data_IF_911622672092
#
_entry.id   IF_911622672092
#
_cell.length_a   1.000
_cell.length_b   1.000
_cell.length_c   1.000
_cell.angle_alpha   90.00
_cell.angle_beta   90.00
_cell.angle_gamma   90.00
#
_symmetry.space_group_name_H-M   'P 1'
#
loop_
_entity.id
_entity.type
_entity.pdbx_description
1 polymer ?
#
# COMPACT_ATOMS: atom_id res chain seq x y z
N UNK A 1 5.12 -16.54 -16.37
CA UNK A 1 5.06 -17.62 -15.37
C UNK A 1 5.51 -17.00 -13.73
N UNK A 2 4.49 -16.88 -12.66
CA UNK A 2 5.00 -16.94 -11.55
C UNK A 2 5.80 -17.50 -10.67
N UNK A 3 6.98 -17.61 -10.79
CA UNK A 3 7.64 -18.12 -9.78
C UNK A 3 7.10 -18.61 -8.60
N UNK A 4 7.21 -20.20 -8.31
CA UNK A 4 6.30 -20.34 -7.03
C UNK A 4 7.64 -20.02 -6.04
N UNK A 5 7.30 -19.35 -5.45
CA UNK A 5 8.09 -18.88 -4.02
C UNK A 5 8.20 -20.00 -2.94
N UNK A 6 9.06 -21.17 -3.17
CA UNK A 6 9.20 -22.55 -2.59
C UNK A 6 9.63 -21.74 -1.26
N UNK A 7 8.40 -21.44 -0.14
CA UNK A 7 8.91 -21.38 1.30
C UNK A 7 9.70 -22.46 1.95
N UNK A 8 11.04 -22.28 1.80
CA UNK A 8 11.49 -23.69 2.81
C UNK A 8 11.73 -22.78 4.60
N UNK A 9 10.55 -22.79 5.03
CA UNK A 9 10.96 -22.46 6.36
C UNK A 9 11.47 -23.39 7.10
N UNK A 10 12.92 -23.26 7.32
CA UNK A 10 14.02 -23.75 7.75
C UNK A 10 13.70 -23.64 9.40
N UNK A 11 13.16 -22.79 10.35
CA UNK A 11 12.91 -22.71 11.43
C UNK A 11 12.04 -21.62 11.92
N UNK A 12 10.59 -21.79 11.77
CA UNK A 12 9.55 -20.33 12.36
C UNK A 12 10.18 -19.72 13.18
N UNK A 13 10.65 -19.88 14.58
CA UNK A 13 11.04 -19.37 15.32
C UNK A 13 12.58 -18.34 15.52
N UNK A 14 13.13 -18.58 14.20
CA UNK A 14 14.41 -17.87 13.95
C UNK A 14 13.78 -16.80 12.60
N UNK A 15 13.15 -17.17 11.68
CA UNK A 15 12.36 -16.46 10.96
C UNK A 15 11.61 -15.05 11.73
N UNK A 16 10.53 -15.88 12.50
CA UNK A 16 10.21 -15.05 13.55
C UNK A 16 11.06 -13.75 13.65
N UNK A 17 11.70 -13.77 14.73
CA UNK A 17 12.92 -13.29 14.75
C UNK A 17 13.78 -12.18 14.16
N UNK A 18 13.88 -12.88 12.57
CA UNK A 18 14.74 -11.85 11.81
C UNK A 18 13.42 -10.77 11.51
N UNK A 19 12.41 -11.19 11.03
CA UNK A 19 11.41 -10.15 10.98
C UNK A 19 11.40 -9.40 12.21
N UNK A 20 11.27 -9.74 12.90
CA UNK A 20 10.57 -8.87 14.21
C UNK A 20 12.80 -8.02 13.80
N UNK A 21 13.26 -8.38 13.87
CA UNK A 21 14.83 -7.58 13.98
C UNK A 21 14.79 -6.70 12.74
N UNK A 22 14.06 -6.92 11.92
CA UNK A 22 13.70 -6.08 10.47
C UNK A 22 14.97 -6.22 9.55
N UNK A 23 15.68 -7.57 9.72
CA UNK A 23 16.68 -8.37 9.44
C UNK A 23 15.97 -9.50 7.93
N UNK A 24 14.87 -9.80 7.80
CA UNK A 24 14.18 -10.80 7.02
C UNK A 24 12.87 -9.50 5.54
N UNK A 25 12.48 -10.17 4.64
CA UNK A 25 11.70 -9.74 4.40
C UNK A 25 10.49 -10.68 3.82
N UNK A 26 9.21 -10.59 3.21
CA UNK A 26 8.28 -11.27 3.79
C UNK A 26 7.41 -10.81 2.27
N UNK A 27 7.08 -12.31 1.62
CA UNK A 27 6.55 -11.87 0.01
C UNK A 27 4.81 -11.78 0.65
N UNK A 28 4.17 -10.67 0.76
CA UNK A 28 2.59 -10.86 0.90
C UNK A 28 1.77 -11.65 0.33
N UNK A 29 1.78 -12.27 -0.56
CA UNK A 29 1.37 -13.19 -1.76
C UNK A 29 0.48 -12.20 -2.86
N UNK A 30 -0.48 -12.75 -3.73
CA UNK A 30 -1.05 -11.63 -4.34
C UNK A 30 -1.68 -10.72 -4.08
N UNK A 31 -1.44 -9.46 -4.78
CA UNK A 31 -1.51 -8.40 -4.40
C UNK A 31 -2.59 -7.76 -5.60
N UNK A 32 -3.99 -7.14 -5.31
CA UNK A 32 -4.58 -6.16 -6.34
C UNK A 32 -3.75 -4.83 -6.48
N UNK A 33 -2.81 -4.65 -7.98
CA UNK A 33 -2.22 -3.14 -8.09
C UNK A 33 -2.86 -3.12 -9.66
N UNK A 34 -3.12 -1.72 -8.59
CA UNK A 34 -3.95 -0.79 -9.82
C UNK A 34 -3.22 0.51 -10.00
N UNK A 35 -3.03 1.22 -10.98
CA UNK A 35 -2.15 1.86 -11.48
C UNK A 35 -3.17 3.33 -12.09
N UNK A 36 -3.08 4.49 -11.19
CA UNK A 36 -3.88 5.81 -12.03
C UNK A 36 -2.90 6.85 -12.08
N UNK A 37 -2.66 7.10 -13.70
CA UNK A 37 -2.06 8.53 -14.23
C UNK A 37 -2.86 8.86 -14.97
N UNK A 38 -1.76 10.67 -15.09
CA UNK A 38 -2.79 11.74 -15.72
C UNK A 38 -3.11 12.82 -15.03
N UNK A 39 -3.44 14.13 -15.05
CA UNK A 39 -2.96 15.35 -14.07
C UNK A 39 -4.10 15.05 -13.65
N UNK A 40 -5.12 15.06 -13.56
CA UNK A 40 -6.76 14.99 -12.90
C UNK A 40 -6.66 13.86 -11.35
N UNK A 41 -5.50 12.99 -11.20
CA UNK A 41 -5.30 11.68 -10.57
C UNK A 41 -6.19 11.97 -9.10
N UNK A 42 -4.91 12.55 -8.60
CA UNK A 42 -5.20 12.89 -7.32
C UNK A 42 -7.18 13.73 -6.78
N UNK A 43 -6.77 14.69 -7.37
CA UNK A 43 -8.57 15.44 -7.21
C UNK A 43 -9.60 14.24 -7.47
N UNK A 44 -9.59 13.52 -8.57
CA UNK A 44 -10.22 12.40 -9.07
C UNK A 44 -10.24 11.50 -7.60
N UNK A 45 -9.23 11.19 -7.02
CA UNK A 45 -9.18 9.52 -6.29
C UNK A 45 -9.50 10.24 -5.24
N UNK A 46 -9.37 11.54 -4.72
CA UNK A 46 -9.44 12.51 -3.24
C UNK A 46 -11.64 12.21 -3.43
N UNK A 47 -12.20 12.49 -4.56
CA UNK A 47 -13.67 12.50 -4.42
C UNK A 47 -14.37 10.90 -4.96
N UNK A 48 -13.79 10.11 -4.83
CA UNK A 48 -14.41 9.04 -4.60
C UNK A 48 -13.84 7.86 -3.18
N UNK A 49 -12.70 8.24 -3.10
CA UNK A 49 -12.22 7.83 -1.40
C UNK A 49 -12.25 8.69 -0.20
N UNK A 50 -12.35 7.85 1.21
CA UNK A 50 -12.19 8.84 2.13
C UNK A 50 -11.58 9.61 2.64
N UNK A 51 -9.99 9.15 2.00
CA UNK A 51 -8.95 10.20 2.09
C UNK A 51 -8.75 11.49 1.87
N UNK A 52 -8.14 12.16 2.33
CA UNK A 52 -7.62 13.78 1.48
C UNK A 52 -6.34 13.49 1.06
N UNK A 53 -5.94 13.35 -0.78
CA UNK A 53 -5.00 13.06 -1.44
C UNK A 53 -4.82 13.77 -2.09
N UNK A 54 -5.59 15.42 -2.36
CA UNK A 54 -5.20 16.68 -2.80
C UNK A 54 -3.80 17.34 -2.79
N UNK A 55 -3.54 17.13 -1.57
CA UNK A 55 -2.05 17.13 -1.31
C UNK A 55 -1.13 16.41 -0.67
N UNK A 56 -0.85 14.82 -1.15
CA UNK A 56 -0.07 13.97 -0.98
C UNK A 56 0.93 14.41 -2.03
N UNK A 57 2.30 14.34 -1.18
CA UNK A 57 3.48 14.88 -2.15
C UNK A 57 4.18 13.63 -2.72
N UNK A 58 5.26 13.50 -3.54
CA UNK A 58 5.47 12.08 -4.29
C UNK A 58 6.31 11.64 -3.08
N UNK A 59 6.44 9.98 -2.92
CA UNK A 59 6.59 9.18 -2.48
C UNK A 59 5.94 9.13 -1.03
N UNK A 60 5.11 10.32 -0.73
CA UNK A 60 3.64 9.41 0.31
C UNK A 60 3.18 8.77 0.41
N UNK A 61 2.59 7.78 1.38
CA UNK A 61 1.68 7.21 1.24
C UNK A 61 0.76 7.19 2.09
N UNK A 62 0.24 6.85 2.06
CA UNK A 62 -1.72 7.03 2.90
C UNK A 62 -2.57 5.81 2.25
N UNK A 63 -3.50 5.10 3.67
CA UNK A 63 -4.79 4.10 3.83
C UNK A 63 -5.91 5.03 3.56
N UNK A 64 -6.68 4.48 2.32
CA UNK A 64 -7.79 5.16 1.84
C UNK A 64 -8.69 4.07 1.65
N UNK A 65 -10.38 4.41 1.63
CA UNK A 65 -11.68 3.62 1.91
C UNK A 65 -12.07 3.81 0.45
N UNK A 66 -12.55 2.10 -0.04
CA UNK A 66 -13.60 2.70 -0.76
C UNK A 66 -14.87 2.62 0.12
N UNK A 67 -16.03 3.24 0.16
CA UNK A 67 -17.00 2.87 0.52
C UNK A 67 -18.75 2.97 -0.01
N UNK A 68 -19.35 2.05 0.18
CA UNK A 68 -20.34 2.12 -0.35
C UNK A 68 -21.45 3.19 0.02
N UNK A 69 -22.74 3.44 -0.92
CA UNK A 69 -23.83 4.52 -0.17
C UNK A 69 -23.98 4.56 1.12
N UNK A 70 -24.40 3.09 1.59
CA UNK A 70 -24.34 3.64 3.10
C UNK A 70 -23.53 3.86 4.42
N UNK A 71 -21.61 3.99 3.55
CA UNK A 71 -20.99 4.08 4.92
C UNK A 71 -20.15 2.66 4.92
N UNK A 72 -20.26 1.60 4.28
CA UNK A 72 -19.70 -0.07 4.73
C UNK A 72 -18.28 0.43 3.92
N UNK A 73 -17.60 -0.17 4.19
CA UNK A 73 -15.68 -0.80 3.56
C UNK A 73 -16.41 -1.62 2.39
N UNK A 74 -16.33 -1.10 1.45
CA UNK A 74 -16.07 -2.07 0.13
C UNK A 74 -14.49 -2.25 -0.06
N UNK A 75 -13.47 -1.53 0.01
CA UNK A 75 -12.04 -1.72 -0.56
C UNK A 75 -11.48 -0.87 0.81
N UNK A 76 -10.51 -1.56 1.47
CA UNK A 76 -8.88 -0.74 2.24
C UNK A 76 -7.90 -0.86 0.95
N UNK A 77 -7.69 0.44 0.54
CA UNK A 77 -6.34 0.52 -0.72
C UNK A 77 -5.47 1.45 0.22
N UNK A 78 -4.35 0.23 -0.15
CA UNK A 78 -2.48 0.98 0.51
C UNK A 78 -2.34 1.89 -0.94
N UNK A 79 -2.45 2.97 -0.32
CA UNK A 79 -2.43 4.04 -1.30
C UNK A 79 -0.87 5.05 -1.56
N UNK A 80 -0.21 4.92 -2.82
CA UNK A 80 1.53 6.09 -3.07
C UNK A 80 0.87 6.84 -4.27
N UNK A 81 2.00 7.73 -4.21
CA UNK A 81 2.01 8.23 -5.48
C UNK A 81 3.30 9.11 -5.58
N UNK A 82 3.78 9.13 -6.85
CA UNK A 82 5.40 8.66 -6.70
C UNK A 82 5.12 10.29 -7.59
N UNK A 83 4.11 11.35 -8.10
CA UNK A 83 4.24 12.58 -8.68
C UNK A 83 4.01 12.50 -10.23
N UNK A 84 3.61 11.08 -10.40
CA UNK A 84 3.09 11.29 -12.04
C UNK A 84 2.04 9.97 -11.91
N UNK A 85 2.54 9.13 -11.22
CA UNK A 85 1.09 7.95 -10.69
C UNK A 85 0.71 7.22 -9.44
N UNK A 86 -0.65 7.09 -8.98
CA UNK A 86 -0.92 7.00 -8.40
C UNK A 86 -1.26 5.61 -7.92
N UNK A 87 -0.86 4.89 -6.81
CA UNK A 87 -0.40 3.41 -6.80
C UNK A 87 -1.75 2.49 -6.27
N UNK A 88 -2.89 1.68 -5.74
CA UNK A 88 -3.73 1.29 -5.26
C UNK A 88 -3.26 -0.21 -4.92
N UNK A 89 -2.80 -0.10 -4.10
CA UNK A 89 -2.78 -1.78 -4.04
C UNK A 89 -3.63 -2.24 -2.78
N UNK A 90 -4.31 -3.44 -3.51
CA UNK A 90 -5.32 -4.08 -2.56
C UNK A 90 -5.77 -5.54 -2.54
N UNK A 91 -6.14 -6.14 -1.39
CA UNK A 91 -6.17 -7.54 -1.79
C UNK A 91 -6.78 -8.39 -3.31
N UNK A 92 -6.08 -8.91 -3.29
CA UNK A 92 -6.53 -9.64 -4.65
C UNK A 92 -7.96 -9.89 -5.24
N UNK A 93 -8.76 -9.99 -4.13
CA UNK A 93 -9.89 -10.78 -4.44
C UNK A 93 -10.76 -9.08 -4.72
N UNK A 94 -10.71 -8.08 -4.33
CA UNK A 94 -11.02 -6.71 -4.77
C UNK A 94 -10.80 -6.07 -5.89
N UNK A 95 -9.56 -6.68 -6.29
CA UNK A 95 -9.02 -6.37 -7.85
C UNK A 95 -9.76 -5.71 -8.84
N UNK A 96 -10.71 -6.86 -9.38
CA UNK A 96 -11.28 -6.66 -10.81
C UNK A 96 -12.97 -5.51 -9.98
N UNK A 97 -13.27 -5.79 -9.01
CA UNK A 97 -14.44 -4.75 -8.60
C UNK A 97 -14.10 -3.80 -8.45
N UNK A 98 -13.07 -3.22 -7.58
CA UNK A 98 -12.00 -2.03 -7.84
C UNK A 98 -12.02 -1.22 -9.10
N UNK A 99 -10.94 -1.98 -9.59
CA UNK A 99 -10.85 -1.82 -11.41
C UNK A 99 -12.43 -1.29 -12.28
N UNK A 100 -13.10 -2.51 -11.95
CA UNK A 100 -14.34 -1.91 -12.89
C UNK A 100 -15.56 -0.64 -12.29
N UNK A 101 -15.12 -0.28 -10.84
CA UNK A 101 -15.50 0.77 -9.95
C UNK A 101 -15.11 2.35 -10.65
N UNK A 102 -13.99 1.75 -10.74
CA UNK A 102 -12.75 3.22 -10.86
C UNK A 102 -13.05 3.29 -12.49
N UNK A 103 -12.92 2.36 -13.51
CA UNK A 103 -13.28 2.80 -14.68
C UNK A 103 -15.22 3.39 -14.69
N UNK A 104 -15.55 2.94 -14.47
CA UNK A 104 -16.97 4.11 -14.59
C UNK A 104 -17.18 5.33 -13.89
N UNK A 105 -15.96 5.32 -12.94
CA UNK A 105 -15.89 6.53 -12.55
C UNK A 105 -15.22 7.78 -13.19
N UNK A 106 -14.35 7.38 -14.18
CA UNK A 106 -13.52 8.58 -15.19
C UNK A 106 -13.86 9.46 -15.73
N UNK A 107 -15.38 9.22 -16.20
CA UNK A 107 -16.05 10.24 -17.00
C UNK A 107 -15.19 11.09 -17.83
N UNK A 108 -14.84 12.27 -17.50
CA UNK A 108 -14.40 13.54 -17.98
C UNK A 108 -13.02 13.94 -17.28
N UNK A 109 -12.60 12.54 -16.71
CA UNK A 109 -11.64 13.02 -16.16
C UNK A 109 -10.15 12.75 -16.91
N UNK A 110 -9.34 13.51 -16.73
CA UNK A 110 -8.33 13.12 -17.54
C UNK A 110 -7.31 12.20 -16.73
N UNK A 111 -7.46 11.09 -16.59
CA UNK A 111 -6.88 10.07 -16.21
C UNK A 111 -6.95 8.59 -16.63
N UNK A 112 -5.64 7.81 -17.02
CA UNK A 112 -5.35 6.30 -17.27
C UNK A 112 -5.38 5.38 -16.48
N UNK A 113 -6.07 4.61 -16.16
CA UNK A 113 -6.27 3.32 -15.39
C UNK A 113 -5.36 1.86 -15.92
N UNK A 114 -4.78 1.21 -15.21
CA UNK A 114 -3.80 0.16 -16.08
C UNK A 114 -3.82 -0.84 -14.34
N UNK A 115 -4.08 -2.14 -14.97
CA UNK A 115 -3.44 -3.55 -13.70
C UNK A 115 -2.20 -3.78 -14.12
N UNK A 116 -2.03 -3.63 -12.88
CA UNK A 116 -0.11 -3.89 -12.37
C UNK A 116 -0.09 -4.95 -11.78
N UNK A 117 -1.07 -5.75 -11.24
CA UNK A 117 -0.88 -7.29 -10.69
C UNK A 117 0.28 -8.39 -10.90
N UNK A 118 0.32 -8.51 -13.00
CA UNK A 118 1.24 -9.71 -13.07
C UNK A 118 2.45 -8.74 -13.04
N UNK A 119 2.80 -7.62 -12.77
CA UNK A 119 3.89 -7.12 -12.92
C UNK A 119 4.94 -7.07 -11.83
N UNK A 120 4.17 -6.96 -10.79
CA UNK A 120 4.93 -6.26 -9.17
C UNK A 120 4.44 -7.69 -8.53
N UNK A 121 5.00 -7.43 -7.46
CA UNK A 121 5.27 -7.78 -6.26
C UNK A 121 4.93 -7.05 -5.11
N UNK A 122 4.39 -7.14 -3.76
CA UNK A 122 4.10 -6.89 -2.51
C UNK A 122 5.05 -7.38 -1.86
N UNK A 123 6.27 -6.52 -0.97
CA UNK A 123 6.82 -7.18 -0.23
C UNK A 123 6.84 -6.49 0.97
N UNK A 124 6.44 -7.27 2.67
CA UNK A 124 6.52 -6.60 3.47
C UNK A 124 7.62 -6.59 4.57
N UNK A 125 8.41 -5.82 5.29
CA UNK A 125 9.29 -5.45 6.41
C UNK A 125 8.77 -5.08 7.59
N UNK A 126 9.32 -5.30 8.62
CA UNK A 126 9.39 -4.27 9.55
C UNK A 126 10.54 -3.08 9.65
N UNK A 127 10.56 -2.08 9.97
CA UNK A 127 11.47 -1.25 9.77
C UNK A 127 11.86 -1.13 11.52
N UNK A 128 13.11 -0.85 11.76
CA UNK A 128 13.53 -0.76 13.10
C UNK A 128 14.64 0.34 12.93
N UNK A 129 14.17 1.48 13.78
CA UNK A 129 15.27 2.89 13.88
C UNK A 129 14.75 3.80 12.35
N UNK A 130 15.73 4.87 12.60
CA UNK A 130 15.42 6.00 11.73
C UNK A 130 16.13 5.80 10.30
N UNK A 131 17.08 4.69 10.46
CA UNK A 131 18.15 4.35 9.17
C UNK A 131 17.76 2.83 8.68
N UNK A 132 16.88 2.59 9.13
CA UNK A 132 16.27 1.62 8.13
C UNK A 132 15.70 1.65 6.65
N UNK A 133 16.73 1.92 6.01
CA UNK A 133 16.14 2.03 4.42
C UNK A 133 15.75 0.70 3.90
N UNK A 134 15.04 0.65 2.96
CA UNK A 134 15.05 -0.89 2.46
C UNK A 134 16.01 -1.04 1.64
N UNK A 135 16.74 -2.19 1.43
CA UNK A 135 17.56 -2.71 0.41
C UNK A 135 16.78 -3.12 -1.08
N UNK A 136 15.16 -3.15 -0.71
CA UNK A 136 14.76 -3.81 -1.97
C UNK A 136 13.82 -2.48 -2.50
N UNK A 137 14.79 -1.80 -3.04
CA UNK A 137 14.52 -0.68 -3.44
C UNK A 137 13.94 -0.90 -5.18
N UNK A 138 12.99 -0.75 -5.33
CA UNK A 138 12.56 -0.75 -6.43
C UNK A 138 12.33 -0.47 -7.12
N UNK A 139 12.34 -0.90 -7.13
CA UNK A 139 11.93 -1.25 -8.66
C UNK A 139 10.80 -0.56 -9.97
N UNK A 140 10.11 0.38 -9.07
CA UNK A 140 8.97 0.68 -10.01
C UNK A 140 8.95 2.24 -10.31
N UNK A 141 9.97 2.54 -9.97
CA UNK A 141 10.03 4.18 -10.20
C UNK A 141 11.04 5.00 -11.15
N UNK A 142 10.39 5.68 -12.22
CA UNK A 142 11.28 6.01 -13.07
C UNK A 142 12.07 6.99 -12.65
N UNK A 143 11.10 7.87 -11.78
CA UNK A 143 11.82 9.09 -11.14
C UNK A 143 12.41 8.56 -9.85
N UNK A 144 13.17 7.54 -9.67
CA UNK A 144 13.59 7.76 -8.47
C UNK A 144 12.88 7.67 -6.44
N UNK A 145 11.87 7.95 -6.71
CA UNK A 145 10.91 8.02 -5.97
C UNK A 145 10.49 6.42 -5.20
N UNK A 146 10.84 6.43 -4.31
CA UNK A 146 10.74 4.77 -3.35
C UNK A 146 8.87 4.65 -3.35
N UNK A 147 8.54 3.60 -4.07
CA UNK A 147 6.99 2.58 -3.83
C UNK A 147 6.96 2.41 -2.47
N UNK A 148 7.51 2.54 -1.28
CA UNK A 148 6.76 2.18 0.24
C UNK A 148 5.82 2.31 0.61
N UNK A 149 4.60 1.86 1.07
CA UNK A 149 3.80 1.96 1.57
C UNK A 149 4.05 2.02 3.18
N UNK A 150 3.84 3.25 4.15
CA UNK A 150 4.25 3.03 5.27
C UNK A 150 2.95 3.18 6.25
N UNK A 151 2.80 2.17 7.12
CA UNK A 151 1.62 2.06 7.34
C UNK A 151 1.30 3.47 8.62
N UNK A 152 0.69 3.73 8.25
CA UNK A 152 -0.53 5.61 9.14
C UNK A 152 -0.34 5.20 10.41
N UNK A 153 -0.76 4.10 10.69
CA UNK A 153 -1.09 3.65 12.17
C UNK A 153 0.16 3.37 13.67
N UNK A 154 0.90 3.59 13.25
CA UNK A 154 1.88 2.90 14.06
C UNK A 154 1.71 3.66 15.48
N UNK A 155 0.62 4.15 16.07
CA UNK A 155 0.28 3.97 17.21
C UNK A 155 -0.83 4.45 17.37
N UNK A 156 -1.04 5.17 19.04
CA UNK A 156 -2.76 5.64 19.46
C UNK A 156 -2.54 7.34 18.99
N UNK A 157 -2.82 8.25 17.92
CA UNK A 157 -2.96 9.47 17.77
C UNK A 157 -4.20 10.12 18.64
N UNK A 158 -3.87 11.09 19.23
CA UNK A 158 -4.51 12.49 19.89
C UNK A 158 -5.73 12.07 19.79
N UNK A 159 -6.56 11.62 20.78
CA UNK A 159 -8.42 11.29 20.52
C UNK A 159 -8.25 9.77 20.55
N UNK A 160 -7.18 9.34 19.98
CA UNK A 160 -7.76 7.51 19.60
C UNK A 160 -7.93 6.93 21.43
N UNK A 161 -8.28 5.68 20.86
CA UNK A 161 -8.80 4.22 21.87
C UNK A 161 -7.69 3.27 21.94
N UNK A 162 -7.14 3.45 23.06
CA UNK A 162 -6.24 2.33 23.32
C UNK A 162 -6.78 1.17 24.19
N UNK A 163 -6.82 0.10 23.56
CA UNK A 163 -7.48 -0.97 23.62
C UNK A 163 -6.27 -2.32 24.59
N UNK A 164 -5.26 -1.49 24.54
CA UNK A 164 -4.01 -2.17 25.03
C UNK A 164 -3.23 -1.80 25.57
N UNK A 165 -2.79 -2.35 26.76
CA UNK A 165 -1.34 -1.84 27.76
C UNK A 165 -0.11 -1.92 27.32
N UNK A 166 0.12 -3.22 26.37
CA UNK A 166 0.79 -3.22 25.99
C UNK A 166 1.66 -2.67 24.38
N UNK A 167 1.13 -1.60 23.69
CA UNK A 167 1.22 -1.42 22.32
C UNK A 167 2.61 -1.07 22.71
N UNK A 168 3.32 -1.43 21.25
CA UNK A 168 4.37 -0.89 21.28
C UNK A 168 4.74 0.45 20.83
N UNK A 169 5.09 0.92 21.39
CA UNK A 169 5.32 2.50 20.65
C UNK A 169 5.66 3.09 19.24
N UNK A 170 6.04 1.38 18.68
CA UNK A 170 6.38 1.76 17.16
C UNK A 170 6.04 0.85 16.76
N UNK A 171 5.02 0.94 15.90
CA UNK A 171 5.00 -0.72 15.06
C UNK A 171 4.78 0.07 13.28
N UNK A 172 6.06 -0.92 12.78
CA UNK A 172 6.33 0.25 11.61
C UNK A 172 6.06 -1.37 10.62
N UNK A 173 5.28 -1.38 10.20
CA UNK A 173 4.54 -2.13 9.09
C UNK A 173 5.08 -1.11 7.70
N UNK A 174 5.90 -1.45 6.82
CA UNK A 174 5.66 -0.89 5.22
C UNK A 174 5.52 -2.70 4.04
N UNK A 175 5.61 -2.21 3.23
CA UNK A 175 4.76 -2.66 2.24
C UNK A 175 5.68 -2.20 1.13
N UNK A 176 6.29 -3.20 0.47
CA UNK A 176 7.40 -2.29 -0.84
C UNK A 176 7.20 -3.17 -2.09
#
# INVERSE_FOLDING_TARGET
>A
MAGEVKGSFANPLIEQRQLAEGSAAVNLGPRGIITVTGPDRLDWLHSLLSQNLKNLQPGQSAEALLLDPNGHIEQVIHFLDDGETSWLIVEAEGREALLKFLTKMVFRMKVELSDRSEDFTVIGRLIRGENAKPELDQAANSNGVSLTWVDPWPGVVTGGVRYSRAWPAKWPWTET
#
